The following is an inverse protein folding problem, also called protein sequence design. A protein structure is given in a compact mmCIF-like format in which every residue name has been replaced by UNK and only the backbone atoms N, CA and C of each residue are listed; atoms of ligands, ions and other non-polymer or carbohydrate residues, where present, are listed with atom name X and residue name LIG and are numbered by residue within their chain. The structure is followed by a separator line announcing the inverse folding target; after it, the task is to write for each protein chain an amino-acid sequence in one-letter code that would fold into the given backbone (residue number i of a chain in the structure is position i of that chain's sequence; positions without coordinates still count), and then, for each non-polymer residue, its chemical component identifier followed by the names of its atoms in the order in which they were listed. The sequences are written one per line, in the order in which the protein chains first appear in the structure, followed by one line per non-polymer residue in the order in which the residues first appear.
data_IF_155194831141
#
_entry.id   IF_155194831141
#
_cell.length_a   1.000
_cell.length_b   1.000
_cell.length_c   1.000
_cell.angle_alpha   90.00
_cell.angle_beta   90.00
_cell.angle_gamma   90.00
#
_symmetry.space_group_name_H-M   'P 1'
#
loop_
_entity.id
_entity.type
_entity.pdbx_description
1 polymer ?
#
# COMPACT_ATOMS: atom_id res chain seq x y z
N UNK A 1 6.16 11.65 6.60
CA UNK A 1 5.76 10.56 5.61
C UNK A 1 6.94 9.09 6.24
N UNK A 2 6.53 8.03 5.51
CA UNK A 2 6.94 7.16 5.33
C UNK A 2 8.55 7.18 4.68
N UNK A 3 9.83 6.85 5.16
CA UNK A 3 10.71 6.64 4.33
C UNK A 3 11.94 6.02 5.33
N UNK A 4 12.66 5.51 4.44
CA UNK A 4 13.63 4.85 5.12
C UNK A 4 14.56 5.70 5.67
N UNK A 5 15.26 5.79 7.37
CA UNK A 5 16.48 6.37 7.74
C UNK A 5 17.36 6.35 6.97
N UNK A 6 18.26 5.39 6.84
CA UNK A 6 19.34 5.14 6.24
C UNK A 6 19.51 4.29 5.18
N UNK A 7 19.74 4.30 3.84
CA UNK A 7 20.02 4.23 2.69
C UNK A 7 21.24 3.63 2.62
N UNK A 8 21.50 2.30 2.09
CA UNK A 8 22.75 1.93 1.18
C UNK A 8 23.11 2.96 0.40
N UNK A 9 22.18 3.07 -1.15
CA UNK A 9 22.22 3.85 -2.31
C UNK A 9 20.89 4.60 -2.26
N UNK A 10 21.34 5.63 -2.32
CA UNK A 10 19.94 6.96 -2.55
C UNK A 10 19.11 6.47 -3.95
N UNK A 11 20.14 6.21 -4.83
CA UNK A 11 19.48 6.08 -6.00
C UNK A 11 19.43 4.56 -6.39
N UNK A 12 18.11 4.50 -7.19
CA UNK A 12 17.80 2.87 -7.49
C UNK A 12 17.41 3.15 -9.32
N UNK A 13 17.48 2.00 -9.95
CA UNK A 13 16.98 1.84 -10.80
C UNK A 13 16.07 1.27 -11.04
N UNK A 14 14.83 2.10 -11.99
CA UNK A 14 13.60 2.00 -12.19
C UNK A 14 12.70 0.66 -11.89
N UNK A 15 13.21 -0.28 -12.65
CA UNK A 15 12.93 -2.05 -12.70
C UNK A 15 11.99 -1.98 -13.48
N UNK A 16 11.35 -3.48 -13.85
CA UNK A 16 10.26 -3.64 -14.29
C UNK A 16 9.54 -4.42 -13.30
N UNK A 17 7.86 -4.04 -12.82
CA UNK A 17 6.68 -4.62 -11.86
C UNK A 17 6.36 -5.78 -12.90
N UNK A 18 6.89 -6.97 -12.49
CA UNK A 18 6.20 -8.33 -13.36
C UNK A 18 6.74 -9.01 -12.27
N UNK A 19 5.50 -10.02 -12.31
CA UNK A 19 5.41 -11.61 -11.51
C UNK A 19 4.09 -10.94 -10.83
N UNK A 20 3.89 -11.87 -9.80
CA UNK A 20 2.80 -11.72 -8.84
C UNK A 20 3.67 -11.81 -7.29
N UNK A 21 3.14 -11.41 -6.29
CA UNK A 21 3.65 -11.37 -4.96
C UNK A 21 3.81 -12.69 -4.77
N UNK A 22 5.13 -12.87 -3.56
CA UNK A 22 5.72 -13.92 -3.36
C UNK A 22 5.44 -14.24 -1.76
N UNK A 23 4.96 -13.13 -1.35
CA UNK A 23 5.28 -13.09 0.18
C UNK A 23 3.82 -12.00 0.45
N UNK A 24 3.34 -12.14 1.68
CA UNK A 24 2.67 -11.06 2.63
C UNK A 24 1.06 -10.85 1.49
N UNK A 25 0.98 -12.23 0.93
CA UNK A 25 -0.42 -12.14 0.44
C UNK A 25 -1.76 -12.33 1.42
N UNK A 26 -1.50 -13.01 2.70
CA UNK A 26 -2.92 -13.31 3.27
C UNK A 26 -2.62 -12.31 4.77
N UNK A 27 -4.07 -12.03 4.82
CA UNK A 27 -4.07 -10.91 5.68
C UNK A 27 -3.38 -12.12 7.40
N UNK A 28 -2.63 -11.60 8.09
CA UNK A 28 -2.27 -12.43 8.97
C UNK A 28 -2.26 -11.59 10.53
N UNK A 29 -2.27 -10.11 10.27
CA UNK A 29 -2.57 -9.58 11.85
C UNK A 29 -3.92 -9.01 12.07
N UNK A 30 -4.58 -9.01 10.92
CA UNK A 30 -6.07 -8.42 11.56
C UNK A 30 -7.06 -9.34 11.11
N UNK A 31 -8.71 -8.50 10.59
CA UNK A 31 -9.18 -9.23 10.38
C UNK A 31 -10.01 -9.05 8.64
N UNK A 32 -9.34 -8.13 8.40
CA UNK A 32 -10.18 -7.57 7.47
C UNK A 32 -8.39 -6.72 6.71
N UNK A 33 -8.49 -6.82 4.98
CA UNK A 33 -7.41 -6.26 4.32
C UNK A 33 -7.84 -5.83 2.96
N UNK A 34 -6.60 -5.19 2.72
CA UNK A 34 -6.92 -4.71 0.91
C UNK A 34 -5.37 -5.25 0.30
N UNK A 35 -5.73 -5.85 -0.86
CA UNK A 35 -5.29 -7.06 -1.47
C UNK A 35 -4.74 -5.85 -3.12
N UNK A 36 -3.69 -6.05 -3.31
CA UNK A 36 -3.16 -5.40 -4.81
C UNK A 36 -4.12 -6.09 -5.71
N UNK A 37 -4.56 -5.69 -6.87
CA UNK A 37 -5.17 -6.68 -7.63
C UNK A 37 -4.57 -6.66 -9.53
N UNK A 38 -3.55 -5.53 -8.93
CA UNK A 38 -2.39 -4.80 -10.29
C UNK A 38 -1.21 -4.88 -9.80
N UNK A 39 -0.15 -4.36 -10.52
CA UNK A 39 0.82 -4.04 -9.90
C UNK A 39 0.76 -2.35 -9.92
N UNK A 40 1.74 -2.26 -9.49
CA UNK A 40 1.87 -0.70 -9.33
C UNK A 40 2.86 -0.05 -8.37
N UNK A 41 3.53 1.28 -8.17
CA UNK A 41 4.42 2.01 -7.15
C UNK A 41 3.18 2.74 -6.64
N UNK A 42 3.18 2.42 -4.86
CA UNK A 42 2.55 3.01 -4.02
C UNK A 42 3.68 3.97 -2.91
N UNK A 43 3.39 4.96 -3.40
CA UNK A 43 3.77 6.34 -3.29
C UNK A 43 3.60 6.93 -1.64
N UNK A 44 4.85 7.01 -0.75
CA UNK A 44 4.50 7.56 0.93
C UNK A 44 3.05 8.49 1.22
N UNK A 45 2.92 9.16 0.19
CA UNK A 45 1.12 10.15 0.13
C UNK A 45 0.70 9.43 0.27
N UNK A 46 0.47 8.41 -0.47
CA UNK A 46 -0.61 7.68 -1.17
C UNK A 46 -0.60 6.53 -0.09
N UNK A 47 -0.11 6.26 0.81
CA UNK A 47 -0.10 5.06 1.87
C UNK A 47 -0.89 6.22 3.05
N UNK A 48 -0.15 7.15 3.31
CA UNK A 48 -0.49 7.81 4.38
C UNK A 48 -2.41 8.40 4.01
N UNK A 49 -2.63 9.05 2.78
CA UNK A 49 -3.71 9.41 2.32
C UNK A 49 -5.06 8.30 3.15
N UNK A 50 -4.20 7.02 2.06
CA UNK A 50 -5.16 5.50 2.64
C UNK A 50 -5.90 5.72 4.21
N UNK A 51 -4.40 5.48 4.90
CA UNK A 51 -4.31 5.48 6.46
C UNK A 51 -4.91 6.22 6.89
N UNK A 52 -5.52 7.46 6.44
CA UNK A 52 -6.46 8.55 7.02
C UNK A 52 -7.94 8.11 6.47
N UNK A 53 -7.67 7.93 5.53
CA UNK A 53 -8.82 7.65 4.87
C UNK A 53 -9.79 6.42 5.88
N UNK A 54 -9.42 5.78 6.14
CA UNK A 54 -9.68 4.31 7.08
C UNK A 54 -9.79 4.47 8.41
N UNK A 55 -9.48 5.42 9.20
CA UNK A 55 -8.95 5.70 10.70
C UNK A 55 -10.33 6.81 10.72
N UNK A 56 -10.10 7.95 9.83
CA UNK A 56 -11.60 8.41 9.59
C UNK A 56 -12.92 7.97 9.74
N UNK A 57 -12.96 7.14 8.46
CA UNK A 57 -14.42 6.16 8.84
C UNK A 57 -15.07 5.43 9.78
N UNK A 58 -13.87 4.71 10.46
CA UNK A 58 -13.62 4.01 11.70
C UNK A 58 -13.13 4.84 12.91
N UNK A 59 -13.35 6.14 13.05
CA UNK A 59 -12.68 6.42 14.59
C UNK A 59 -12.22 5.68 14.88
N UNK A 60 -12.05 5.75 16.59
CA UNK A 60 -12.01 5.45 17.30
C UNK A 60 -11.83 3.87 17.34
N UNK A 61 -12.97 3.02 16.68
CA UNK A 61 -12.83 2.02 16.83
C UNK A 61 -11.41 1.12 15.91
N UNK A 62 -10.85 0.56 16.20
CA UNK A 62 -10.23 -0.80 15.39
C UNK A 62 -8.86 -0.47 15.40
N UNK A 63 -7.88 -1.34 15.05
CA UNK A 63 -6.47 -1.36 14.69
C UNK A 63 -6.13 -1.18 13.40
N UNK A 64 -5.11 -0.20 12.80
CA UNK A 64 -4.70 -0.55 11.57
C UNK A 64 -3.22 -1.29 11.46
N UNK A 65 -3.43 -1.96 10.09
CA UNK A 65 -1.54 -1.82 10.17
C UNK A 65 -1.45 -1.98 8.75
N UNK A 66 -0.04 -1.37 8.41
CA UNK A 66 0.09 -0.81 7.14
C UNK A 66 1.12 -1.88 6.74
N UNK A 67 1.21 -2.46 5.99
CA UNK A 67 1.80 -4.02 5.39
C UNK A 67 2.85 -3.52 4.53
N UNK A 68 2.91 -2.45 3.67
CA UNK A 68 3.58 -2.24 3.01
C UNK A 68 5.25 -0.92 3.60
N UNK A 69 6.21 -0.69 2.83
CA UNK A 69 6.85 0.59 3.23
C UNK A 69 7.54 0.47 2.18
N UNK A 70 7.49 2.38 1.80
CA UNK A 70 8.23 3.07 0.75
C UNK A 70 9.73 3.03 1.04
N UNK A 71 10.35 1.83 -0.16
CA UNK A 71 11.77 2.03 0.60
C UNK A 71 12.60 1.73 -0.78
N UNK A 72 11.75 2.30 -1.97
CA UNK A 72 12.29 2.71 -3.34
C UNK A 72 12.39 3.98 -3.38
N UNK A 73 13.86 4.65 -3.68
CA UNK A 73 13.44 5.81 -3.85
C UNK A 73 13.58 5.82 -5.72
N UNK A 74 12.65 7.29 -6.10
CA UNK A 74 12.60 7.76 -7.41
C UNK A 74 12.82 9.07 -7.50
N UNK A 75 13.63 9.31 -8.60
CA UNK A 75 14.17 10.16 -8.89
C UNK A 75 13.47 11.14 -10.19
N UNK A 76 13.32 12.48 -10.29
CA UNK A 76 12.55 13.27 -10.74
C UNK A 76 13.51 14.41 -11.70
N UNK A 77 13.55 14.63 -12.90
CA UNK A 77 14.36 15.29 -13.18
C UNK A 77 13.25 17.02 -13.26
N UNK A 78 14.09 17.78 -12.86
CA UNK A 78 13.17 19.06 -13.02
C UNK A 78 12.99 19.59 -14.54
N UNK A 79 11.75 19.80 -14.20
CA UNK A 79 11.76 20.34 -16.06
C UNK A 79 12.87 21.60 -16.55
N UNK A 80 13.51 22.39 -15.62
CA UNK A 80 14.85 23.14 -16.39
C UNK A 80 15.96 22.63 -16.28
N UNK A 81 16.03 20.93 -15.98
CA UNK A 81 17.33 20.32 -15.87
C UNK A 81 18.10 20.10 -17.37
N UNK A 82 19.05 20.28 -17.93
CA UNK A 82 19.10 20.04 -18.94
C UNK A 82 19.89 18.44 -18.72
N UNK A 83 19.98 18.10 -19.88
CA UNK A 83 19.95 16.14 -20.52
C UNK A 83 21.61 16.26 -20.37
N UNK A 84 21.66 15.28 -19.87
CA UNK A 84 23.43 14.88 -19.37
C UNK A 84 23.74 15.22 -18.28
N UNK A 85 22.86 16.03 -17.45
CA UNK A 85 23.29 16.86 -15.82
C UNK A 85 23.20 15.52 -14.85
N UNK A 86 23.16 14.11 -15.19
CA UNK A 86 22.86 12.76 -14.30
C UNK A 86 21.80 13.07 -13.43
N UNK A 87 21.66 12.20 -12.80
CA UNK A 87 20.63 12.06 -11.78
C UNK A 87 19.83 12.91 -10.69
N UNK A 88 18.90 13.34 -10.34
CA UNK A 88 18.19 14.22 -9.84
C UNK A 88 18.36 13.86 -8.61
N UNK A 89 18.23 14.23 -7.35
CA UNK A 89 17.88 13.43 -5.94
C UNK A 89 16.79 13.01 -5.93
N UNK A 90 16.72 12.14 -5.16
CA UNK A 90 15.58 10.91 -4.77
C UNK A 90 14.31 12.62 -4.16
N UNK A 91 13.30 12.44 -5.01
CA UNK A 91 12.35 13.22 -4.87
C UNK A 91 11.17 12.43 -3.99
N UNK A 92 11.14 11.09 -4.14
CA UNK A 92 10.04 10.45 -3.91
C UNK A 92 10.41 9.22 -3.49
N UNK A 93 9.53 8.27 -2.40
CA UNK A 93 10.17 6.67 -1.82
C UNK A 93 8.88 6.07 -2.24
N UNK A 94 9.21 5.44 -2.65
CA UNK A 94 7.59 4.23 -3.12
C UNK A 94 7.86 2.62 -3.05
N UNK A 95 6.50 2.08 -2.74
CA UNK A 95 6.50 0.76 -2.28
C UNK A 95 6.32 -0.04 -3.68
N UNK A 96 7.22 -0.79 -3.99
CA UNK A 96 7.03 -1.79 -5.38
C UNK A 96 5.86 -2.65 -4.64
N UNK A 97 4.95 -2.72 -5.37
CA UNK A 97 3.79 -3.51 -5.19
C UNK A 97 3.00 -4.37 -5.91
N UNK A 98 3.05 -5.83 -5.99
CA UNK A 98 2.73 -6.88 -6.61
C UNK A 98 1.90 -7.26 -6.95
N UNK A 99 0.78 -7.70 -7.55
CA UNK A 99 -0.87 -8.11 -7.68
C UNK A 99 -0.43 -9.23 -6.78
N UNK A 100 -1.87 -9.33 -5.68
CA UNK A 100 -1.83 -10.41 -4.45
C UNK A 100 -0.83 -9.62 -3.22
N UNK A 101 -0.91 -8.83 -2.92
CA UNK A 101 -0.08 -8.10 -2.02
C UNK A 101 -0.75 -8.10 -1.14
N UNK A 102 -0.93 -8.08 0.10
CA UNK A 102 -2.19 -7.39 1.32
C UNK A 102 -1.45 -6.04 1.66
N UNK A 103 -1.74 -4.72 1.44
CA UNK A 103 -1.25 -3.56 1.69
C UNK A 103 -1.75 -3.01 3.16
N UNK A 104 -2.95 -3.10 3.58
CA UNK A 104 -3.26 -2.81 4.89
C UNK A 104 -4.33 -3.76 5.39
N UNK A 105 -4.31 -3.57 6.70
CA UNK A 105 -5.41 -4.52 7.66
C UNK A 105 -5.92 -3.68 8.47
N UNK A 106 -6.78 -4.56 8.82
CA UNK A 106 -7.94 -3.49 9.82
C UNK A 106 -8.64 -4.90 11.23
N UNK A 107 -8.69 -5.09 11.77
CA UNK A 107 -9.64 -5.25 12.74
C UNK A 107 -10.45 -4.13 14.25
N UNK A 108 -10.87 -5.67 14.84
CA UNK A 108 -11.85 -4.28 16.02
C UNK A 108 -12.96 -4.36 15.44
N UNK A 109 -13.12 -4.06 14.15
CA UNK A 109 -14.51 -3.32 13.69
C UNK A 109 -15.43 -4.51 13.04
N UNK A 110 -16.87 -4.39 13.11
CA UNK A 110 -17.56 -5.50 11.97
C UNK A 110 -17.36 -5.11 10.56
N UNK A 111 -18.02 -6.33 9.86
CA UNK A 111 -17.43 -6.44 8.44
C UNK A 111 -17.88 -5.53 7.59
N UNK A 112 -18.82 -5.20 7.90
CA UNK A 112 -19.95 -3.75 7.04
C UNK A 112 -18.53 -2.53 7.13
N UNK A 113 -18.30 -1.82 8.68
CA UNK A 113 -17.46 -1.27 8.91
C UNK A 113 -16.29 -0.84 8.12
N UNK A 114 -15.94 -1.93 7.98
CA UNK A 114 -14.37 -2.51 7.44
C UNK A 114 -14.24 -2.29 5.88
N UNK A 115 -15.65 -2.99 5.92
CA UNK A 115 -15.78 -2.91 3.97
C UNK A 115 -15.68 -1.30 3.61
N UNK A 116 -16.68 -0.67 4.25
CA UNK A 116 -17.07 0.69 3.84
C UNK A 116 -15.63 1.58 4.18
N UNK A 117 -14.61 1.63 5.28
CA UNK A 117 -13.81 2.42 5.39
C UNK A 117 -12.52 1.79 3.97
N UNK A 118 -12.47 0.27 4.28
CA UNK A 118 -11.75 0.34 2.71
C UNK A 118 -11.43 0.57 1.75
N UNK A 119 -12.86 0.71 1.44
CA UNK A 119 -13.17 1.28 -0.21
C UNK A 119 -12.96 2.46 -0.12
N UNK A 120 -13.36 3.05 0.98
CA UNK A 120 -12.78 4.85 0.94
C UNK A 120 -11.22 4.78 0.52
N UNK A 121 -10.52 3.71 1.43
CA UNK A 121 -8.74 3.68 1.48
C UNK A 121 -8.45 3.33 -0.15
N UNK A 122 -8.83 2.37 -0.68
CA UNK A 122 -8.98 2.22 -2.12
C UNK A 122 -9.38 2.70 -2.91
N UNK A 123 -9.80 3.54 -3.12
CA UNK A 123 -9.99 5.42 -3.74
C UNK A 123 -8.76 6.01 -3.75
N UNK A 124 -7.79 6.24 -2.98
CA UNK A 124 -6.46 6.54 -3.14
C UNK A 124 -5.37 6.43 -3.59
N UNK A 125 -5.71 4.91 -3.75
CA UNK A 125 -4.68 4.04 -4.48
C UNK A 125 -4.41 3.98 -5.68
N UNK A 126 -2.88 3.94 -6.91
CA UNK A 126 -2.93 4.30 -7.85
C UNK A 126 -3.73 2.72 -8.58
N UNK A 127 -3.64 2.00 -8.52
CA UNK A 127 -3.87 0.93 -9.24
C UNK A 127 -5.31 0.44 -8.30
N UNK A 128 -5.31 -0.94 -8.90
CA UNK A 128 -7.23 -1.71 -8.36
C UNK A 128 -6.48 -2.51 -7.34
N UNK A 129 -7.39 -2.42 -6.17
CA UNK A 129 -7.19 -3.69 -5.34
C UNK A 129 -8.84 -3.69 -4.28
N UNK A 130 -8.54 -4.47 -3.94
CA UNK A 130 -9.97 -5.39 -3.22
C UNK A 130 -9.86 -5.43 -1.60
N UNK A 131 -11.19 -5.29 -1.49
CA UNK A 131 -11.67 -5.98 0.11
C UNK A 131 -11.11 -7.09 0.13
N UNK A 132 -10.77 -7.73 1.44
CA UNK A 132 -10.57 -9.27 1.44
C UNK A 132 -10.51 -9.16 3.46
N UNK A 133 -10.80 -10.95 3.17
CA UNK A 133 -11.71 -10.92 4.94
C UNK A 133 -10.12 -12.20 5.20
N UNK A 134 -10.02 -12.22 6.12
CA UNK A 134 -9.00 -13.15 6.83
C UNK A 134 -9.24 -14.76 6.48
N UNK A 135 -8.86 -15.71 6.48
CA UNK A 135 -9.30 -17.02 5.91
C UNK A 135 -9.76 -17.44 7.81
N UNK A 136 -10.74 -17.97 7.51
CA UNK A 136 -11.44 -18.64 9.07
C UNK A 136 -12.25 -17.73 10.05
N UNK A 137 -12.26 -16.39 9.82
CA UNK A 137 -12.75 -14.83 10.62
C UNK A 137 -14.17 -15.47 10.65
N UNK A 138 -15.04 -15.57 12.00
CA UNK A 138 -16.41 -15.65 11.47
C UNK A 138 -16.48 -16.50 10.97
N UNK A 139 -15.99 -17.73 10.56
CA UNK A 139 -17.15 -18.60 9.53
C UNK A 139 -17.60 -18.29 8.59
N UNK A 140 -16.86 -16.72 8.21
CA UNK A 140 -17.98 -16.35 6.86
C UNK A 140 -16.50 -16.07 5.54
N UNK A 141 -15.67 -16.82 5.82
CA UNK A 141 -14.47 -16.70 5.24
C UNK A 141 -14.75 -16.63 3.71
N UNK A 142 -15.68 -16.94 3.09
CA UNK A 142 -15.95 -17.01 1.38
C UNK A 142 -15.89 -16.07 1.20
N UNK A 143 -15.74 -15.07 0.99
CA UNK A 143 -15.31 -14.68 -0.12
C UNK A 143 -15.95 -13.73 -0.51
N UNK A 144 -14.74 -12.85 -0.14
CA UNK A 144 -14.70 -12.08 -0.79
C UNK A 144 -14.68 -11.68 -1.93
N UNK A 145 -14.79 -11.28 -2.37
CA UNK A 145 -14.52 -11.24 -3.86
C UNK A 145 -14.90 -9.87 -3.93
#
# INVERSE_FOLDING_TARGET
MLMPKKVKHRKTQRGRLTGAAKGGTTVSFGDFGIQAVEPGWLTARQIEAARIAMTRHVKRGGKVWIRVFPDKPVTQKPAETRMGSGKGNPELWVAVVHPGRVLFELAGVDEELARAAMERAIQKLPFKARFVVRPGTHGHAEVAI
#
